data_IF_648898314329
#
_entry.id   IF_648898314329
#
_cell.length_a   1.000
_cell.length_b   1.000
_cell.length_c   1.000
_cell.angle_alpha   90.00
_cell.angle_beta   90.00
_cell.angle_gamma   90.00
#
_symmetry.space_group_name_H-M   'P 1'
#
loop_
_entity.id
_entity.type
_entity.pdbx_description
1 polymer ?
#
# COMPACT_ATOMS: atom_id res chain seq x y z
N UNK A 1 -21.48 -8.27 -20.68
CA UNK A 1 -20.66 -7.62 -20.41
C UNK A 1 -19.49 -8.55 -19.94
N UNK A 2 -18.92 -9.20 -19.30
CA UNK A 2 -19.13 -10.09 -17.59
C UNK A 2 -17.53 -9.71 -17.35
N UNK A 3 -16.93 -8.40 -17.18
CA UNK A 3 -15.67 -7.74 -16.85
C UNK A 3 -14.93 -8.28 -15.97
N UNK A 4 -13.41 -8.46 -16.25
CA UNK A 4 -12.96 -8.63 -15.00
C UNK A 4 -13.25 -7.69 -13.72
N UNK A 5 -14.01 -6.64 -13.89
CA UNK A 5 -14.50 -5.82 -12.78
C UNK A 5 -14.93 -6.78 -11.78
N UNK A 6 -16.26 -7.29 -12.44
CA UNK A 6 -17.25 -7.98 -11.20
C UNK A 6 -16.54 -9.20 -10.39
N UNK A 7 -15.66 -9.93 -11.18
CA UNK A 7 -14.74 -11.14 -10.43
C UNK A 7 -14.05 -10.44 -9.05
N UNK A 8 -13.31 -9.00 -9.74
CA UNK A 8 -12.45 -8.60 -8.35
C UNK A 8 -13.63 -7.91 -7.35
N UNK A 9 -14.54 -7.51 -7.90
CA UNK A 9 -15.91 -6.99 -6.79
C UNK A 9 -16.57 -8.55 -6.17
N UNK A 10 -16.51 -9.40 -6.40
CA UNK A 10 -16.57 -10.77 -6.07
C UNK A 10 -15.66 -10.97 -5.03
N UNK A 11 -14.40 -11.10 -5.08
CA UNK A 11 -13.10 -11.54 -4.70
C UNK A 11 -12.79 -10.26 -3.47
N UNK A 12 -13.14 -9.27 -3.77
CA UNK A 12 -13.05 -7.94 -2.68
C UNK A 12 -14.37 -8.11 -1.64
N UNK A 13 -15.53 -8.63 -1.57
CA UNK A 13 -16.66 -8.96 -0.84
C UNK A 13 -15.91 -10.49 -0.24
N UNK A 14 -15.25 -11.48 -0.74
CA UNK A 14 -14.70 -12.43 0.06
C UNK A 14 -13.55 -12.05 0.71
N UNK A 15 -12.83 -11.32 0.37
CA UNK A 15 -11.65 -10.65 1.01
C UNK A 15 -12.03 -9.47 1.04
N UNK A 16 -12.18 -8.86 2.18
CA UNK A 16 -12.15 -6.95 2.21
C UNK A 16 -11.62 -6.40 2.70
N UNK A 17 -10.59 -7.05 3.11
CA UNK A 17 -9.10 -6.33 3.74
C UNK A 17 -8.10 -6.48 2.54
N UNK A 18 -7.40 -5.24 2.23
CA UNK A 18 -6.10 -5.38 1.09
C UNK A 18 -5.06 -4.84 2.42
N UNK A 19 -4.03 -5.75 2.16
CA UNK A 19 -2.64 -6.02 2.92
C UNK A 19 -2.13 -4.30 2.15
N UNK A 20 -2.54 -3.83 1.08
CA UNK A 20 -1.79 -2.63 0.32
C UNK A 20 -2.68 -2.09 -0.73
N UNK A 21 -2.97 -1.08 -0.67
CA UNK A 21 -3.40 -0.05 -1.63
C UNK A 21 -3.02 0.91 -2.26
N UNK A 22 -2.71 0.86 -3.63
CA UNK A 22 -1.78 2.12 -4.07
C UNK A 22 -3.05 2.56 -4.87
N UNK A 23 -3.61 4.10 -5.21
CA UNK A 23 -3.97 4.78 -6.01
C UNK A 23 -3.09 6.02 -6.05
N UNK A 24 -2.82 5.99 -7.35
CA UNK A 24 -2.48 7.41 -8.10
C UNK A 24 -3.87 7.80 -9.31
N UNK A 25 -3.61 8.90 -9.37
CA UNK A 25 -4.34 9.65 -10.76
C UNK A 25 -4.28 8.51 -11.81
N UNK A 26 -6.08 8.02 -12.58
CA UNK A 26 -5.71 6.99 -13.44
C UNK A 26 -5.46 5.59 -13.00
N UNK A 27 -4.75 5.31 -12.37
CA UNK A 27 -4.36 3.83 -11.62
C UNK A 27 -4.82 3.48 -10.44
N UNK A 28 -5.40 2.29 -10.05
CA UNK A 28 -5.73 1.55 -9.11
C UNK A 28 -4.81 0.22 -8.71
N UNK A 29 -4.49 -0.30 -7.69
CA UNK A 29 -3.91 -0.99 -7.63
C UNK A 29 -4.06 -2.23 -6.09
N UNK A 30 -4.89 -3.26 -6.00
CA UNK A 30 -5.44 -3.67 -4.33
C UNK A 30 -4.55 -5.30 -4.27
N UNK A 31 -3.97 -5.44 -3.38
CA UNK A 31 -2.88 -6.51 -2.52
C UNK A 31 -3.82 -7.35 -1.64
N UNK A 32 -3.70 -8.27 -2.00
CA UNK A 32 -4.56 -9.25 -0.34
C UNK A 32 -4.03 -10.71 -0.84
N UNK A 33 -3.18 -11.30 0.37
CA UNK A 33 -2.53 -12.45 0.89
C UNK A 33 -3.05 -13.11 2.33
N UNK A 34 -4.64 -13.89 2.40
CA UNK A 34 -5.01 -14.49 3.08
C UNK A 34 -4.24 -15.54 3.79
N UNK A 35 -4.01 -15.67 4.24
CA UNK A 35 -3.21 -17.03 5.30
C UNK A 35 -4.27 -18.01 5.42
N UNK A 36 -4.46 -18.95 5.27
CA UNK A 36 -5.17 -20.06 5.48
C UNK A 36 -4.56 -20.94 7.02
N UNK A 37 -5.03 -21.03 8.60
CA UNK A 37 -5.08 -21.20 10.00
C UNK A 37 -5.16 -22.76 9.53
N UNK A 38 -6.02 -23.59 9.25
CA UNK A 38 -6.25 -24.77 9.34
C UNK A 38 -6.77 -25.83 7.81
N UNK A 39 -6.70 -26.74 8.10
CA UNK A 39 -7.57 -27.27 6.71
C UNK A 39 -9.06 -27.28 6.35
N UNK A 40 -9.92 -26.51 6.80
CA UNK A 40 -11.00 -26.10 7.13
C UNK A 40 -11.19 -24.83 6.40
N UNK A 41 -10.12 -24.09 6.72
CA UNK A 41 -9.83 -22.97 6.14
C UNK A 41 -9.91 -23.23 4.84
N UNK A 42 -8.62 -24.06 4.32
CA UNK A 42 -8.40 -24.57 2.79
C UNK A 42 -9.65 -24.71 2.02
N UNK A 43 -10.37 -25.48 2.40
CA UNK A 43 -11.62 -26.54 2.04
C UNK A 43 -13.01 -25.40 1.79
N UNK A 44 -13.02 -24.51 2.84
CA UNK A 44 -13.66 -23.17 2.71
C UNK A 44 -13.13 -22.65 2.04
N UNK A 45 -12.33 -22.29 1.76
CA UNK A 45 -11.86 -21.61 0.53
C UNK A 45 -11.99 -21.53 -0.65
N UNK A 46 -11.79 -22.97 -1.41
CA UNK A 46 -11.74 -23.77 -2.58
C UNK A 46 -13.42 -23.80 -2.34
N UNK A 47 -14.39 -24.01 -2.04
CA UNK A 47 -15.89 -23.87 -2.44
C UNK A 47 -16.12 -22.45 -2.74
N UNK A 48 -15.30 -21.21 -1.75
CA UNK A 48 -16.19 -19.88 -1.89
C UNK A 48 -15.52 -19.74 -3.84
N UNK A 49 -14.35 -20.04 -4.12
CA UNK A 49 -13.66 -19.57 -4.55
C UNK A 49 -13.63 -20.05 -6.11
N UNK A 50 -14.27 -21.23 -5.79
CA UNK A 50 -15.11 -21.91 -7.32
C UNK A 50 -15.85 -21.04 -8.41
N UNK A 51 -16.68 -20.77 -7.80
CA UNK A 51 -17.37 -19.80 -8.88
C UNK A 51 -16.45 -18.69 -9.88
N UNK A 52 -15.59 -18.19 -8.72
CA UNK A 52 -14.55 -17.10 -9.03
C UNK A 52 -14.09 -17.91 -10.38
N UNK A 53 -13.13 -18.74 -9.71
CA UNK A 53 -12.34 -19.74 -10.99
C UNK A 53 -12.87 -20.36 -12.29
N UNK A 54 -14.50 -20.74 -12.05
CA UNK A 54 -15.16 -21.20 -13.43
C UNK A 54 -15.54 -19.91 -14.49
N UNK A 55 -15.71 -18.64 -13.93
CA UNK A 55 -15.72 -17.39 -14.23
C UNK A 55 -14.44 -16.84 -15.16
N UNK A 56 -13.19 -17.09 -14.34
CA UNK A 56 -12.41 -16.28 -14.35
C UNK A 56 -11.52 -17.47 -15.64
N UNK A 57 -11.83 -18.50 -16.05
CA UNK A 57 -11.84 -19.64 -16.76
C UNK A 57 -12.84 -19.55 -18.28
N UNK A 58 -14.27 -18.51 -18.23
CA UNK A 58 -14.81 -18.29 -18.93
C UNK A 58 -14.30 -17.16 -19.85
N UNK A 59 -13.63 -15.94 -19.51
CA UNK A 59 -13.05 -14.97 -19.61
C UNK A 59 -12.63 -14.69 -21.05
N UNK A 60 -12.94 -14.20 -21.62
CA UNK A 60 -12.41 -13.37 -23.29
C UNK A 60 -11.14 -12.73 -22.80
N UNK A 61 -10.19 -13.01 -22.40
CA UNK A 61 -9.43 -12.17 -22.33
C UNK A 61 -8.37 -11.59 -23.43
N UNK A 62 -7.85 -10.57 -23.24
CA UNK A 62 -6.98 -9.89 -24.63
C UNK A 62 -5.38 -9.89 -24.54
N UNK A 63 -5.15 -11.32 -24.53
CA UNK A 63 -3.18 -11.50 -24.16
C UNK A 63 -3.58 -12.73 -23.94
N UNK A 64 -2.28 -13.36 -23.05
CA UNK A 64 -1.69 -13.98 -22.74
C UNK A 64 -2.38 -14.88 -21.00
N UNK A 65 -3.57 -15.52 -21.22
CA UNK A 65 -4.42 -16.21 -20.14
C UNK A 65 -3.58 -17.44 -19.28
N UNK A 66 -2.84 -17.24 -18.38
CA UNK A 66 -1.94 -18.19 -18.08
C UNK A 66 -2.80 -19.12 -16.92
N UNK A 67 -3.12 -20.05 -16.64
CA UNK A 67 -3.72 -20.97 -16.10
C UNK A 67 -3.10 -21.98 -15.45
N UNK A 68 -2.72 -22.55 -14.35
CA UNK A 68 -2.02 -23.44 -13.68
C UNK A 68 -2.84 -23.93 -12.91
N UNK A 69 -2.88 -25.43 -12.82
CA UNK A 69 -3.74 -26.34 -11.90
C UNK A 69 -3.00 -27.34 -11.62
N UNK A 70 -2.64 -27.07 -10.05
CA UNK A 70 -1.85 -28.39 -9.52
C UNK A 70 -2.52 -29.86 -8.97
N UNK A 71 -1.88 -30.50 -8.78
CA UNK A 71 -2.77 -31.74 -7.93
C UNK A 71 -2.71 -31.31 -6.94
N UNK A 72 -3.47 -31.76 -5.98
CA UNK A 72 -3.63 -31.34 -4.59
C UNK A 72 -2.48 -32.50 -3.64
N UNK A 73 -1.37 -32.84 -3.96
CA UNK A 73 -0.58 -33.46 -4.01
C UNK A 73 0.35 -32.22 -3.30
N UNK A 74 0.98 -32.23 -2.12
CA UNK A 74 2.02 -31.16 -0.90
C UNK A 74 3.03 -31.13 -2.14
N UNK A 75 3.40 -31.88 -3.54
CA UNK A 75 4.53 -31.40 -4.53
C UNK A 75 4.65 -30.79 -5.46
N UNK A 76 3.50 -30.00 -6.16
CA UNK A 76 3.86 -29.39 -6.93
C UNK A 76 3.37 -27.45 -6.25
N UNK A 77 2.53 -27.71 -5.01
CA UNK A 77 2.48 -26.58 -3.77
C UNK A 77 1.67 -24.73 -4.73
N UNK A 78 0.99 -25.20 -5.52
CA UNK A 78 0.01 -24.31 -6.28
C UNK A 78 -1.03 -25.40 -6.29
N UNK A 79 -2.55 -24.73 -6.45
CA UNK A 79 -3.84 -25.70 -6.57
C UNK A 79 -4.39 -24.59 -7.78
N UNK A 80 -4.38 -23.27 -8.23
CA UNK A 80 -4.68 -22.54 -8.98
C UNK A 80 -3.82 -21.19 -9.02
N UNK A 81 -3.22 -21.23 -10.02
CA UNK A 81 -3.00 -19.63 -10.39
C UNK A 81 -3.94 -19.16 -11.87
N UNK A 82 -3.86 -17.80 -12.12
CA UNK A 82 -4.42 -17.78 -13.20
C UNK A 82 -3.85 -15.72 -13.06
N UNK A 83 -3.60 -15.04 -14.15
CA UNK A 83 -3.05 -13.94 -14.52
C UNK A 83 -3.71 -13.27 -16.04
N UNK A 84 -5.26 -12.94 -15.38
CA UNK A 84 -5.70 -12.39 -17.00
C UNK A 84 -5.82 -10.77 -17.05
N UNK A 85 -5.38 -10.39 -18.32
CA UNK A 85 -5.38 -9.32 -18.49
C UNK A 85 -6.67 -8.83 -19.69
N UNK A 86 -7.40 -7.48 -19.26
CA UNK A 86 -8.50 -7.49 -20.18
C UNK A 86 -7.81 -5.72 -20.35
N UNK A 87 -8.49 -5.51 -21.47
CA UNK A 87 -8.38 -3.96 -21.84
C UNK A 87 -9.68 -3.61 -23.16
N UNK A 88 -10.53 -2.51 -22.47
CA UNK A 88 -11.34 -1.93 -23.25
C UNK A 88 -11.03 -1.06 -23.17
N UNK A 89 -11.88 0.25 -23.85
CA UNK A 89 -11.45 1.12 -24.76
C UNK A 89 -11.22 2.23 -23.73
N UNK A 90 -11.42 2.34 -22.67
CA UNK A 90 -10.63 3.15 -21.48
C UNK A 90 -9.84 2.94 -20.42
N UNK A 91 -9.86 1.58 -20.10
CA UNK A 91 -8.43 0.95 -19.19
C UNK A 91 -8.19 -0.29 -19.77
N UNK A 92 -6.98 -0.72 -18.38
CA UNK A 92 -6.08 -1.83 -18.83
C UNK A 92 -6.63 -2.38 -17.34
N UNK A 93 -7.08 -4.13 -17.03
CA UNK A 93 -7.61 -4.34 -16.12
C UNK A 93 -6.46 -5.58 -15.74
N UNK A 94 -6.20 -5.40 -14.68
CA UNK A 94 -5.17 -6.84 -15.08
C UNK A 94 -6.11 -7.55 -13.41
N UNK A 95 -5.98 -8.97 -13.25
CA UNK A 95 -6.18 -9.81 -11.64
C UNK A 95 -4.79 -11.00 -12.15
N UNK A 96 -4.69 -11.38 -10.84
CA UNK A 96 -3.56 -12.17 -10.24
C UNK A 96 -4.42 -12.95 -9.30
N UNK A 97 -4.51 -13.84 -9.41
CA UNK A 97 -5.24 -15.18 -8.07
C UNK A 97 -4.49 -16.20 -8.18
N UNK A 98 -3.59 -16.47 -7.14
CA UNK A 98 -2.72 -17.54 -7.03
C UNK A 98 -3.09 -17.86 -5.74
N UNK A 99 -3.45 -19.35 -5.28
CA UNK A 99 -3.70 -19.88 -4.17
C UNK A 99 -3.10 -21.38 -4.30
N UNK A 100 -2.89 -21.96 -2.78
CA UNK A 100 -2.29 -23.37 -2.79
C UNK A 100 -3.23 -23.71 -1.31
N UNK A 101 -2.29 -24.32 -0.48
CA UNK A 101 -2.86 -25.19 1.23
C UNK A 101 -2.63 -24.02 1.78
N UNK A 102 -2.13 -23.34 1.89
CA UNK A 102 -1.25 -22.25 2.93
C UNK A 102 -1.85 -21.02 2.83
N UNK A 103 -2.02 -20.39 1.72
CA UNK A 103 -2.07 -18.81 1.19
C UNK A 103 -3.26 -18.51 -0.27
N UNK A 104 -4.25 -17.60 0.39
CA UNK A 104 -4.30 -16.77 -1.11
C UNK A 104 -3.82 -15.97 -1.65
N UNK A 105 -3.51 -15.61 -2.15
CA UNK A 105 -2.65 -14.26 -3.13
C UNK A 105 -4.42 -13.36 -4.30
N UNK A 106 -4.31 -12.70 -4.04
CA UNK A 106 -5.36 -12.02 -5.11
C UNK A 106 -4.30 -10.34 -5.59
N UNK A 107 -4.62 -9.90 -6.54
CA UNK A 107 -3.81 -9.15 -6.73
C UNK A 107 -4.92 -8.27 -8.05
N UNK A 108 -5.71 -7.12 -8.01
CA UNK A 108 -6.02 -6.30 -8.79
C UNK A 108 -5.66 -4.68 -8.86
N UNK A 109 -5.51 -4.75 -10.30
CA UNK A 109 -4.90 -3.29 -10.78
C UNK A 109 -6.18 -2.81 -12.31
N UNK A 110 -6.17 -1.27 -12.01
CA UNK A 110 -6.81 -1.16 -13.30
C UNK A 110 -5.83 0.29 -13.47
N UNK A 111 -6.14 0.56 -14.40
CA UNK A 111 -5.39 1.60 -15.78
C UNK A 111 -5.82 2.49 -16.65
N UNK A 112 -5.75 3.40 -16.67
CA UNK A 112 -6.26 4.47 -17.59
C UNK A 112 -5.44 3.99 -19.29
N UNK A 113 -5.94 3.91 -20.27
CA UNK A 113 -4.91 3.79 -21.26
C UNK A 113 -4.17 4.75 -21.33
N UNK A 114 -4.99 6.40 -21.57
CA UNK A 114 -4.24 7.40 -21.85
C UNK A 114 -3.76 8.37 -20.69
N UNK A 115 -3.24 7.78 -19.72
CA UNK A 115 -2.72 8.24 -18.74
C UNK A 115 -0.99 9.22 -19.33
N UNK A 116 -1.36 10.03 -19.99
CA UNK A 116 -0.12 11.19 -19.97
C UNK A 116 -1.04 12.36 -19.16
N UNK A 117 -0.67 11.91 -18.22
CA UNK A 117 -0.74 13.05 -16.66
C UNK A 117 -0.05 13.46 -16.46
N UNK A 118 0.18 14.89 -16.72
CA UNK A 118 1.13 15.86 -16.87
C UNK A 118 1.94 15.28 -15.74
N UNK A 119 3.24 15.79 -15.87
CA UNK A 119 4.16 15.85 -14.49
C UNK A 119 3.60 17.49 -13.76
N UNK A 120 3.18 17.60 -12.69
CA UNK A 120 2.71 18.66 -11.65
C UNK A 120 3.47 18.81 -10.67
N UNK A 121 4.14 19.76 -9.85
CA UNK A 121 4.17 19.82 -8.83
C UNK A 121 3.23 19.82 -7.98
N UNK A 122 3.44 19.44 -6.65
CA UNK A 122 1.90 19.08 -5.80
C UNK A 122 2.84 20.40 -4.95
N UNK A 123 3.74 20.76 -4.40
CA UNK A 123 4.18 21.93 -3.42
C UNK A 123 3.05 22.24 -2.72
N UNK A 124 2.27 22.82 -3.26
CA UNK A 124 0.63 23.20 -2.20
C UNK A 124 0.46 22.16 -1.84
N UNK A 125 0.69 20.62 -2.15
CA UNK A 125 -0.25 19.95 -1.17
C UNK A 125 0.56 19.66 0.21
N UNK A 126 1.94 20.11 -0.37
CA UNK A 126 2.85 19.67 0.78
C UNK A 126 2.84 20.57 1.99
N UNK A 127 2.56 21.78 1.36
CA UNK A 127 2.44 22.58 2.56
C UNK A 127 1.04 22.54 3.18
N UNK A 128 0.19 22.32 2.57
CA UNK A 128 -1.51 21.76 2.88
C UNK A 128 -1.28 20.77 3.84
N UNK A 129 -0.41 19.70 3.58
CA UNK A 129 -0.50 18.39 4.53
C UNK A 129 0.42 19.04 5.99
N UNK A 130 1.67 20.14 5.51
CA UNK A 130 2.39 20.60 7.00
C UNK A 130 1.43 21.42 7.53
N UNK A 131 0.28 22.12 7.09
CA UNK A 131 -0.73 23.11 8.28
C UNK A 131 -1.75 21.97 8.53
N UNK A 132 -1.92 21.22 7.84
CA UNK A 132 -2.79 19.86 8.64
C UNK A 132 -2.25 19.53 10.06
N UNK A 133 -0.98 19.05 9.66
CA UNK A 133 -0.28 18.26 10.54
C UNK A 133 0.10 18.66 11.75
N UNK A 134 0.39 19.81 11.41
CA UNK A 134 0.54 21.14 12.60
C UNK A 134 -0.59 21.19 13.71
N UNK A 135 -1.55 20.96 13.15
CA UNK A 135 -2.93 20.54 14.41
C UNK A 135 -2.96 19.54 15.16
N UNK A 136 -2.28 18.11 14.47
CA UNK A 136 -2.16 17.27 15.48
C UNK A 136 -0.37 17.45 16.67
N UNK A 137 0.25 17.49 15.78
CA UNK A 137 1.78 17.81 16.25
C UNK A 137 2.02 18.43 17.50
N UNK A 138 0.36 19.81 17.79
CA UNK A 138 0.66 20.85 18.63
C UNK A 138 0.07 20.89 19.56
N UNK A 139 -0.32 19.16 20.12
CA UNK A 139 -1.22 19.13 21.03
C UNK A 139 -0.39 18.81 22.32
N UNK A 140 -1.33 19.09 23.46
CA UNK A 140 -0.05 18.26 24.72
C UNK A 140 0.19 16.83 24.40
N UNK A 141 0.98 16.53 25.15
CA UNK A 141 1.73 15.54 24.99
C UNK A 141 2.35 14.76 24.32
N UNK A 142 2.32 15.31 22.75
CA UNK A 142 2.91 14.78 21.41
C UNK A 142 4.26 14.65 21.85
N UNK A 143 4.93 13.61 21.01
CA UNK A 143 6.71 13.56 21.92
C UNK A 143 6.79 13.25 20.09
N UNK A 144 7.92 13.54 19.72
CA UNK A 144 8.60 13.07 18.34
C UNK A 144 9.71 12.26 18.60
N UNK A 145 10.08 11.95 17.29
CA UNK A 145 11.42 10.96 17.62
C UNK A 145 11.85 11.14 15.32
N UNK A 146 13.58 11.95 15.18
CA UNK A 146 13.97 11.79 14.19
C UNK A 146 14.11 10.67 13.91
N UNK A 147 13.80 10.37 12.51
CA UNK A 147 13.91 8.96 11.82
C UNK A 147 15.28 9.26 10.68
N UNK A 148 15.40 7.79 10.36
CA UNK A 148 16.69 8.34 9.10
C UNK A 148 16.66 6.63 8.58
N UNK A 149 17.00 6.77 6.99
CA UNK A 149 16.65 5.71 6.30
C UNK A 149 18.07 5.76 5.70
N UNK A 150 18.49 4.41 5.72
CA UNK A 150 20.01 4.49 4.76
C UNK A 150 20.19 3.00 4.59
N UNK A 151 20.89 3.20 3.46
CA UNK A 151 21.21 2.43 2.73
C UNK A 151 20.78 1.07 2.25
N UNK A 152 21.16 -0.37 2.40
CA UNK A 152 20.81 -1.43 1.86
C UNK A 152 19.87 -2.20 2.90
N UNK A 153 19.74 -1.37 4.43
CA UNK A 153 18.24 -1.60 4.92
C UNK A 153 17.03 -1.93 4.20
N UNK A 154 16.82 -1.05 2.40
CA UNK A 154 15.83 -0.76 2.09
C UNK A 154 15.36 -2.60 1.46
N UNK A 155 16.45 -3.18 1.40
CA UNK A 155 16.27 -4.65 0.71
C UNK A 155 14.99 -5.49 0.93
N UNK A 156 14.77 -5.12 2.49
CA UNK A 156 13.41 -5.87 3.00
C UNK A 156 12.15 -5.02 3.02
N UNK A 157 12.01 -4.16 1.74
CA UNK A 157 10.63 -3.86 1.43
C UNK A 157 10.78 -5.04 0.77
N UNK A 158 9.15 -5.87 0.76
CA UNK A 158 8.20 -6.93 -0.24
C UNK A 158 8.47 -6.38 -2.15
N UNK A 159 9.53 -5.22 -2.50
CA UNK A 159 9.39 -5.48 -3.90
C UNK A 159 10.45 -5.42 -4.10
N UNK A 160 11.48 -6.44 -4.69
CA UNK A 160 12.76 -6.91 -4.87
C UNK A 160 13.65 -5.70 -6.01
N UNK A 161 14.42 -4.68 -4.95
CA UNK A 161 14.81 -3.76 -5.76
C UNK A 161 16.11 -4.23 -6.93
N UNK A 162 15.75 -4.86 -8.07
CA UNK A 162 16.96 -5.19 -9.00
C UNK A 162 17.47 -4.45 -9.62
N UNK A 163 17.45 -2.92 -9.10
CA UNK A 163 18.65 -1.76 -9.38
C UNK A 163 19.22 -1.23 -7.86
N UNK A 164 20.74 -1.59 -8.39
CA UNK A 164 21.65 -0.77 -7.53
C UNK A 164 21.53 0.72 -6.86
N UNK A 165 21.36 1.42 -8.43
CA UNK A 165 20.69 2.83 -7.79
C UNK A 165 19.78 3.19 -6.52
N UNK A 166 19.01 2.16 -6.42
CA UNK A 166 17.80 2.57 -5.15
C UNK A 166 18.26 2.21 -3.38
N UNK A 167 19.79 1.20 -4.03
CA UNK A 167 20.31 0.94 -2.48
C UNK A 167 20.94 2.17 -1.94
N UNK A 168 21.49 3.24 -2.32
CA UNK A 168 22.16 4.27 -1.91
C UNK A 168 21.20 5.62 -1.58
N UNK A 169 19.55 5.36 -1.05
CA UNK A 169 18.94 6.22 -0.47
C UNK A 169 18.79 6.43 0.40
N UNK A 170 19.08 8.03 0.68
CA UNK A 170 18.93 8.49 2.13
C UNK A 170 17.84 9.50 2.42
N UNK A 171 16.80 9.04 3.29
CA UNK A 171 15.72 9.54 3.85
C UNK A 171 15.99 10.23 5.48
N UNK A 172 15.30 11.46 5.86
CA UNK A 172 14.98 11.74 6.76
C UNK A 172 13.89 12.46 7.10
N UNK A 173 13.41 12.51 8.73
CA UNK A 173 12.20 12.62 9.12
C UNK A 173 11.66 12.40 10.34
N UNK A 174 10.59 13.05 10.73
CA UNK A 174 10.19 12.59 12.26
C UNK A 174 9.07 11.73 12.11
N UNK A 175 8.71 10.94 13.20
CA UNK A 175 7.78 10.79 13.55
C UNK A 175 7.53 11.05 14.67
N UNK A 176 6.09 12.06 14.80
CA UNK A 176 5.23 12.50 16.31
C UNK A 176 4.02 11.10 16.39
N UNK A 177 4.06 10.92 17.99
CA UNK A 177 3.29 10.18 18.29
C UNK A 177 2.47 10.93 19.07
N UNK A 178 0.92 10.70 18.70
CA UNK A 178 -0.29 11.68 19.24
C UNK A 178 -1.00 11.23 20.16
N UNK A 179 -0.89 10.75 21.66
CA UNK A 179 -2.06 10.30 22.09
C UNK A 179 -3.18 10.97 21.82
N UNK A 180 -4.37 10.45 22.75
CA UNK A 180 -5.62 10.87 22.97
C UNK A 180 -7.03 11.18 21.60
N UNK A 181 -6.03 10.69 20.71
CA UNK A 181 -6.95 10.38 19.23
C UNK A 181 -7.97 9.89 19.38
N UNK A 182 -9.28 10.24 18.60
CA UNK A 182 -10.29 9.70 18.18
C UNK A 182 -9.90 8.35 17.12
N UNK A 183 -10.86 7.74 16.63
CA UNK A 183 -11.26 6.87 14.86
C UNK A 183 -11.68 8.55 14.11
N UNK A 184 -12.57 9.19 14.50
CA UNK A 184 -12.67 10.49 13.86
C UNK A 184 -11.60 11.23 13.40
N UNK A 185 -10.58 11.39 13.96
CA UNK A 185 -9.26 12.08 14.23
C UNK A 185 -8.25 11.53 13.13
N UNK A 186 -8.59 10.00 13.34
CA UNK A 186 -7.77 9.21 12.11
C UNK A 186 -8.50 8.96 10.60
N UNK A 187 -10.07 8.88 10.42
CA UNK A 187 -10.80 9.15 9.69
C UNK A 187 -10.60 10.42 8.72
N UNK A 188 -10.49 11.87 8.93
CA UNK A 188 -9.96 13.26 9.03
C UNK A 188 -8.99 12.87 8.28
N UNK A 189 -7.87 12.33 8.99
CA UNK A 189 -6.74 12.16 8.18
C UNK A 189 -6.47 11.25 6.91
N UNK A 190 -7.23 10.00 6.83
CA UNK A 190 -7.18 8.64 5.92
C UNK A 190 -7.93 9.27 4.64
N UNK A 191 -8.98 9.90 4.83
CA UNK A 191 -9.84 10.31 3.83
C UNK A 191 -9.20 11.78 3.15
N UNK A 192 -8.89 12.54 3.72
CA UNK A 192 -7.83 13.82 3.53
C UNK A 192 -6.81 13.40 2.38
N UNK A 193 -5.79 12.48 2.94
CA UNK A 193 -4.62 11.95 2.00
C UNK A 193 -5.60 10.79 0.55
N UNK A 194 -6.14 10.13 0.56
CA UNK A 194 -7.26 9.37 -0.12
C UNK A 194 -7.43 10.14 -1.15
N UNK A 195 -7.84 11.58 -0.71
CA UNK A 195 -8.42 12.33 -1.58
C UNK A 195 -7.99 13.09 -2.20
N UNK A 196 -6.33 13.25 -2.04
CA UNK A 196 -5.49 13.87 -3.00
C UNK A 196 -5.80 13.03 -4.49
N UNK A 197 -5.02 11.71 -4.15
CA UNK A 197 -4.67 11.09 -5.03
C UNK A 197 -5.85 10.83 -6.01
N UNK A 198 -7.49 11.52 -5.91
CA UNK A 198 -8.61 11.40 -6.85
C UNK A 198 -8.41 12.37 -7.53
N UNK A 199 -7.85 13.93 -7.32
CA UNK A 199 -7.36 15.03 -7.71
C UNK A 199 -6.43 15.33 -8.13
N UNK A 200 -5.15 15.12 -7.98
CA UNK A 200 -4.16 15.32 -8.03
C UNK A 200 -3.05 14.20 -8.28
N UNK A 201 -1.68 14.18 -8.91
CA UNK A 201 -1.00 13.45 -9.69
C UNK A 201 0.09 13.35 -8.28
N UNK A 202 -0.45 12.27 -7.88
CA UNK A 202 0.09 12.04 -6.20
C UNK A 202 -0.17 10.51 -6.23
N UNK A 203 0.94 9.77 -5.54
CA UNK A 203 0.90 8.61 -5.32
C UNK A 203 0.79 8.31 -3.84
N UNK A 204 -0.52 7.55 -3.73
CA UNK A 204 -1.53 7.25 -2.17
C UNK A 204 -1.52 5.75 -1.85
N UNK A 205 -0.85 5.27 -0.86
CA UNK A 205 -1.08 4.04 -0.71
C UNK A 205 -1.45 3.82 0.93
N UNK A 206 -2.18 2.64 1.23
CA UNK A 206 -2.82 2.55 2.64
C UNK A 206 -3.06 0.40 2.75
N UNK A 207 -2.95 0.36 3.41
CA UNK A 207 -2.95 -1.19 4.31
C UNK A 207 -4.36 -0.99 5.60
N UNK A 208 -4.92 -1.74 5.37
CA UNK A 208 -6.15 -2.38 6.43
C UNK A 208 -6.06 -4.26 6.97
N UNK A 209 -4.81 -4.56 6.81
CA UNK A 209 -4.81 -6.20 6.83
C UNK A 209 -4.60 -6.44 8.61
N UNK A 210 -3.81 -5.46 9.10
CA UNK A 210 -3.49 -5.79 10.41
C UNK A 210 -4.52 -5.92 11.83
N UNK A 211 -5.64 -5.34 10.96
CA UNK A 211 -6.61 -4.97 12.14
C UNK A 211 -6.60 -4.78 13.03
N UNK A 212 -5.28 -4.10 14.02
CA UNK A 212 -4.94 -3.57 14.61
C UNK A 212 -3.81 -2.12 14.19
N UNK A 213 -3.93 -2.04 13.05
CA UNK A 213 -2.76 -1.22 12.68
C UNK A 213 -3.39 -0.95 10.89
N UNK A 214 -3.96 0.24 10.90
CA UNK A 214 -4.36 1.25 9.45
C UNK A 214 -3.27 2.02 9.25
N UNK A 215 -3.15 2.23 8.25
CA UNK A 215 -1.53 3.13 7.70
C UNK A 215 -2.11 3.56 6.29
N UNK A 216 -2.05 4.83 6.17
CA UNK A 216 -1.98 5.70 4.77
C UNK A 216 -0.88 6.75 4.85
N UNK A 217 -0.41 6.69 3.37
CA UNK A 217 1.03 7.47 2.94
C UNK A 217 0.51 8.12 1.87
N UNK A 218 1.14 9.10 0.99
CA UNK A 218 1.52 9.85 -0.19
C UNK A 218 2.65 10.26 -0.23
N UNK A 219 2.68 10.19 -1.18
CA UNK A 219 4.58 10.47 -1.69
C UNK A 219 3.93 11.94 -3.03
N UNK A 220 4.67 12.93 -1.93
CA UNK A 220 4.36 14.21 -2.99
C UNK A 220 5.71 14.35 -3.79
N UNK A 221 5.51 14.67 -5.47
CA UNK A 221 6.27 14.78 -6.02
C UNK A 221 6.23 16.46 -5.88
N UNK A 222 8.25 17.23 -5.80
CA UNK A 222 7.59 18.69 -6.36
C UNK A 222 8.69 19.18 -7.06
N UNK A 223 8.46 20.62 -7.79
CA UNK A 223 8.97 20.63 -8.71
C UNK A 223 10.32 21.33 -8.66
N UNK A 224 11.00 21.44 -7.67
CA UNK A 224 12.57 21.45 -7.92
C UNK A 224 12.73 21.43 -6.33
N UNK A 225 12.88 20.92 -6.08
CA UNK A 225 12.93 19.59 -4.65
C UNK A 225 12.94 18.28 -4.22
N UNK A 226 13.56 17.60 -3.34
CA UNK A 226 13.08 16.55 -2.48
C UNK A 226 12.00 15.64 -2.67
N UNK A 227 11.25 14.75 -3.40
CA UNK A 227 9.97 14.69 -2.67
C UNK A 227 10.01 14.66 -1.24
N UNK A 228 8.55 14.08 -0.74
CA UNK A 228 8.12 14.17 0.53
C UNK A 228 7.13 13.65 0.56
N UNK A 229 7.31 12.41 1.85
CA UNK A 229 6.28 11.47 1.87
C UNK A 229 5.54 11.61 3.42
N UNK A 230 4.25 12.13 3.60
CA UNK A 230 3.45 12.40 4.98
C UNK A 230 2.90 10.94 5.08
N UNK A 231 2.74 10.00 6.02
CA UNK A 231 2.47 9.42 6.68
C UNK A 231 1.48 8.96 7.96
N UNK A 232 0.38 8.52 8.11
CA UNK A 232 -0.21 8.30 9.35
C UNK A 232 -0.67 6.64 9.34
N UNK A 233 -0.46 6.72 10.66
CA UNK A 233 -1.41 4.89 10.83
C UNK A 233 -2.17 5.67 12.45
N UNK A 234 -3.31 5.03 12.43
CA UNK A 234 -3.86 5.13 14.36
C UNK A 234 -3.66 3.64 14.68
N UNK A 235 -3.18 3.49 15.99
CA UNK A 235 -3.83 2.28 16.71
C UNK A 235 -3.81 2.77 18.41
N UNK A 236 -5.03 2.53 18.60
CA UNK A 236 -5.44 2.17 20.61
C UNK A 236 -5.55 4.10 21.14
N UNK A 237 -6.07 4.26 20.05
CA UNK A 237 -6.37 5.83 20.35
C UNK A 237 -4.97 7.01 20.46
N UNK A 238 -3.96 6.33 19.78
CA UNK A 238 -2.94 7.29 19.55
C UNK A 238 -2.27 7.10 17.62
N UNK A 239 -2.04 8.19 17.30
CA UNK A 239 -2.02 9.02 16.00
C UNK A 239 -0.39 8.82 15.71
N UNK A 240 0.43 8.08 15.23
CA UNK A 240 1.76 8.27 14.81
C UNK A 240 1.67 9.28 13.24
N UNK A 241 2.07 10.23 13.42
CA UNK A 241 2.24 10.85 11.93
C UNK A 241 3.85 10.75 11.60
N UNK A 242 4.16 10.33 10.44
CA UNK A 242 4.96 10.82 9.54
C UNK A 242 5.62 11.55 8.94
N UNK A 243 6.53 12.17 8.84
CA UNK A 243 7.03 13.45 7.60
C UNK A 243 8.53 12.72 7.04
N UNK A 244 8.60 12.71 6.05
CA UNK A 244 9.93 12.14 5.67
C UNK A 244 10.22 13.39 4.16
N UNK A 245 11.40 13.45 4.49
CA UNK A 245 12.21 14.38 3.48
C UNK A 245 13.31 13.39 2.89
N UNK A 246 13.20 12.62 1.38
CA UNK A 246 14.42 12.19 0.72
C UNK A 246 15.79 13.29 0.98
N UNK A 247 17.00 12.74 0.27
CA UNK A 247 17.93 13.73 0.25
C UNK A 247 18.54 13.95 -1.51
N UNK A 248 17.94 13.19 -2.12
CA UNK A 248 17.52 13.35 -3.25
C UNK A 248 16.42 13.33 -3.77
N UNK A 249 15.96 13.23 -5.22
CA UNK A 249 14.78 13.36 -6.05
C UNK A 249 14.04 11.71 -6.11
N UNK A 250 14.61 10.74 -5.93
CA UNK A 250 14.13 9.31 -5.94
C UNK A 250 14.03 8.52 -4.56
N UNK A 251 14.32 9.15 -3.62
CA UNK A 251 14.74 8.42 -2.04
C UNK A 251 13.74 8.20 -1.17
N UNK A 252 12.57 7.67 -1.42
CA UNK A 252 11.36 7.73 -0.79
C UNK A 252 11.08 6.70 -1.12
N UNK A 253 10.71 5.33 -0.46
CA UNK A 253 9.58 4.55 -0.17
C UNK A 253 9.39 4.18 1.45
N UNK A 254 8.46 3.83 2.03
CA UNK A 254 8.38 3.77 2.82
C UNK A 254 8.34 2.48 3.50
N UNK A 255 8.66 2.12 4.26
CA UNK A 255 8.32 0.48 4.90
C UNK A 255 6.64 0.07 5.04
N UNK A 256 6.44 -1.26 4.67
CA UNK A 256 5.44 -1.01 4.97
C UNK A 256 4.60 -1.15 6.90
N UNK A 257 5.51 -1.27 7.58
CA UNK A 257 5.04 -1.78 8.46
C UNK A 257 6.70 -0.43 9.56
N UNK A 258 5.82 0.80 9.50
CA UNK A 258 6.99 1.53 10.18
C UNK A 258 6.11 1.95 12.11
N UNK A 259 5.23 1.27 12.76
CA UNK A 259 4.79 1.10 13.91
C UNK A 259 5.82 0.23 14.75
N UNK A 260 5.94 1.07 16.00
CA UNK A 260 7.43 0.74 17.06
C UNK A 260 6.73 -0.65 18.17
N UNK A 261 6.30 -1.25 17.81
CA UNK A 261 5.86 -2.60 18.13
C UNK A 261 6.71 -3.93 17.69
N UNK A 262 7.12 -4.08 16.57
CA UNK A 262 7.42 -4.84 15.62
C UNK A 262 8.37 -3.59 14.79
N UNK A 263 9.85 -3.59 15.37
CA UNK A 263 11.05 -2.98 14.38
C UNK A 263 11.35 -4.35 13.56
N UNK A 264 10.70 -4.25 12.46
CA UNK A 264 11.72 -5.10 10.82
C UNK A 264 12.79 -4.13 11.16
N UNK A 265 12.77 -2.61 11.61
CA UNK A 265 13.92 -1.56 11.26
C UNK A 265 14.01 -1.17 12.72
N UNK A 266 15.16 -1.09 13.03
CA UNK A 266 15.80 -0.73 14.60
C UNK A 266 16.52 0.78 14.05
N UNK A 267 15.52 1.55 13.60
CA UNK A 267 16.01 3.11 13.24
C UNK A 267 17.32 3.41 14.65
N UNK A 268 18.63 3.95 14.12
CA UNK A 268 19.37 4.48 14.75
C UNK A 268 19.02 5.20 15.17
N UNK A 269 18.06 5.27 16.31
CA UNK A 269 17.39 6.66 17.30
C UNK A 269 18.85 7.68 17.49
N UNK A 270 18.50 8.73 16.62
CA UNK A 270 19.51 9.32 17.11
C UNK A 270 18.89 10.40 17.88
N UNK A 271 19.90 10.16 19.17
CA UNK A 271 19.11 11.32 20.65
C UNK A 271 19.48 12.52 20.57
N UNK A 272 19.70 13.53 19.27
CA UNK A 272 19.85 14.74 18.95
C UNK A 272 19.35 15.71 18.93
N UNK A 273 17.67 15.04 18.23
CA UNK A 273 16.53 15.56 18.23
C UNK A 273 15.81 16.19 19.45
N UNK A 274 16.16 15.68 20.90
CA UNK A 274 15.52 15.78 21.76
C UNK A 274 15.83 17.06 22.65
N UNK A 275 16.42 18.41 21.42
CA UNK A 275 16.99 19.30 22.87
C UNK A 275 16.44 20.96 22.21
N UNK A 276 15.42 20.53 21.41
CA UNK A 276 14.59 21.81 20.91
C UNK A 276 13.05 21.60 21.62
N UNK A 277 13.48 22.63 23.22
CA UNK A 277 12.09 23.10 24.16
C UNK A 277 11.21 23.95 23.38
#
# INVERSE_FOLDING_TARGET
MDNLVDVYEELNRLYPYSDYVTLKQGEVAYWVNRTMRSEYDFVGDCQRLKPLIDKLKALPCIGQKVIKEGTDTPAEGIVFACHPSFRDDVQNNYIELVFNRNTIHFLYTSKLKESVIPYESNDRIADEMDNFFAQYISRPEVYKFGVQYDGPTYQYQLVTFNNPQKLRQHAEGVIYTVPNCSIDDWNTIFEKIKGYALTNNVDVAWNDVYRHYESVEILIQRASTIPIVFAATYRDETLKLLRIEGTENYNIVLPRIWSEDTPVFNPKKNKDYYKQK
#
